data_IF_674251345119
#
_entry.id   IF_674251345119
#
_cell.length_a   1.000
_cell.length_b   1.000
_cell.length_c   1.000
_cell.angle_alpha   90.00
_cell.angle_beta   90.00
_cell.angle_gamma   90.00
#
_symmetry.space_group_name_H-M   'P 1'
#
loop_
_entity.id
_entity.type
_entity.pdbx_description
1 polymer ?
#
# COMPACT_ATOMS: atom_id res chain seq x y z
N UNK A 1 -11.82 4.14 -8.73
CA UNK A 1 -11.17 3.53 -7.63
C UNK A 1 -12.43 3.59 -6.33
N UNK A 2 -12.05 2.53 -5.63
CA UNK A 2 -13.41 2.24 -4.41
C UNK A 2 -12.28 2.52 -3.07
N UNK A 3 -12.44 3.57 -2.19
CA UNK A 3 -11.85 3.24 -1.16
C UNK A 3 -13.14 2.57 -0.04
N UNK A 4 -12.94 1.59 0.59
CA UNK A 4 -13.64 0.97 1.41
C UNK A 4 -13.44 1.03 3.25
N UNK A 5 -12.09 1.67 3.34
CA UNK A 5 -11.92 2.30 5.17
C UNK A 5 -10.86 3.31 4.83
N UNK A 6 -10.90 3.92 5.79
CA UNK A 6 -10.07 5.22 5.83
C UNK A 6 -9.91 5.43 7.26
N UNK A 7 -8.35 5.34 7.62
CA UNK A 7 -8.20 5.54 9.20
C UNK A 7 -6.94 7.03 9.20
N UNK A 8 -7.67 8.20 9.86
CA UNK A 8 -7.10 9.40 10.07
C UNK A 8 -6.28 9.40 11.73
N UNK A 9 -5.39 10.64 11.60
CA UNK A 9 -5.11 10.94 13.21
C UNK A 9 -3.80 10.15 13.73
N UNK A 10 -3.41 9.85 13.09
CA UNK A 10 -2.20 8.92 13.08
C UNK A 10 -0.65 10.21 12.66
N UNK A 11 0.02 10.25 14.12
CA UNK A 11 1.19 11.03 13.70
C UNK A 11 2.21 10.56 12.72
N UNK A 12 2.80 11.42 11.65
CA UNK A 12 3.79 11.26 10.33
C UNK A 12 4.91 10.62 10.31
N UNK A 13 5.25 10.14 11.48
CA UNK A 13 6.51 9.91 11.55
C UNK A 13 5.80 8.31 12.53
N UNK A 14 4.63 7.71 12.59
CA UNK A 14 3.44 6.68 13.05
C UNK A 14 4.23 5.28 11.71
N UNK A 15 4.54 4.14 12.51
CA UNK A 15 5.04 2.82 11.35
C UNK A 15 3.78 2.01 11.09
N UNK A 16 3.32 1.75 9.86
CA UNK A 16 3.03 1.42 8.77
C UNK A 16 2.24 -0.01 9.97
N UNK A 17 3.17 -0.61 10.03
CA UNK A 17 2.48 -1.88 11.24
C UNK A 17 1.81 -1.62 12.64
N UNK A 18 2.12 -0.22 12.83
CA UNK A 18 1.27 0.23 13.53
C UNK A 18 -0.26 0.87 13.81
N UNK A 19 -0.24 1.87 12.57
CA UNK A 19 -1.39 1.81 11.74
C UNK A 19 -2.63 0.85 11.75
N UNK A 20 -1.62 -0.08 10.68
CA UNK A 20 -2.76 -1.36 10.34
C UNK A 20 -3.28 -1.89 11.79
N UNK A 21 -2.20 -2.28 12.64
CA UNK A 21 -2.80 -3.12 13.85
C UNK A 21 -3.87 -2.19 14.38
N UNK A 22 -4.00 -0.89 14.60
CA UNK A 22 -4.92 0.19 15.22
C UNK A 22 -5.97 -0.50 14.46
N UNK A 23 -5.85 -0.15 12.87
CA UNK A 23 -7.19 -0.04 12.07
C UNK A 23 -8.21 -0.95 12.16
N UNK A 24 -6.89 -2.66 12.65
CA UNK A 24 -8.03 -3.95 12.91
C UNK A 24 -8.46 -3.93 14.36
N UNK A 25 -7.91 -3.09 14.86
CA UNK A 25 -8.50 -3.60 16.28
C UNK A 25 -9.99 -2.52 17.22
N UNK A 26 -10.37 -1.52 16.10
CA UNK A 26 -11.26 -0.17 16.77
C UNK A 26 -12.89 -1.28 16.36
N UNK A 27 -13.35 -0.65 16.83
CA UNK A 27 -14.97 -1.38 16.37
C UNK A 27 -15.29 -1.20 15.28
N UNK A 28 -14.72 -0.12 14.29
CA UNK A 28 -15.21 -0.30 13.28
C UNK A 28 -13.90 -0.83 12.26
N UNK A 29 -13.58 -1.57 12.91
CA UNK A 29 -12.38 -2.69 12.41
C UNK A 29 -12.65 -2.72 10.93
N UNK A 30 -11.11 -2.44 9.90
CA UNK A 30 -10.97 -3.08 8.96
C UNK A 30 -10.39 -4.31 9.41
N UNK A 31 -11.23 -5.05 8.25
CA UNK A 31 -11.48 -6.54 8.25
C UNK A 31 -11.17 -7.12 6.93
N UNK A 32 -10.33 -8.34 7.28
CA UNK A 32 -9.73 -8.92 5.62
C UNK A 32 -10.99 -9.36 5.44
N UNK A 33 -12.15 -9.69 4.06
CA UNK A 33 -13.28 -10.58 3.77
C UNK A 33 -12.03 -11.75 3.53
N UNK A 34 -12.69 -12.96 3.79
CA UNK A 34 -12.97 -14.09 4.19
C UNK A 34 -12.25 -14.87 3.08
N UNK A 35 -11.34 -15.97 2.87
CA UNK A 35 -10.67 -16.43 1.33
C UNK A 35 -10.06 -15.25 0.49
N UNK A 36 -9.35 -13.92 1.16
CA UNK A 36 -9.06 -13.01 0.41
C UNK A 36 -8.28 -12.59 1.17
N UNK A 37 -7.26 -11.78 0.12
CA UNK A 37 -5.74 -10.44 0.91
C UNK A 37 -5.85 -10.00 0.40
N UNK A 38 -5.32 -8.50 0.76
CA UNK A 38 -4.36 -7.36 0.20
C UNK A 38 -3.11 -7.55 -0.09
N UNK A 39 -3.01 -6.96 -1.25
CA UNK A 39 -1.76 -6.03 -1.54
C UNK A 39 -1.29 -5.39 -0.63
N UNK A 40 0.04 -5.30 0.13
CA UNK A 40 0.44 -4.16 1.17
C UNK A 40 1.47 -3.71 0.66
N UNK A 41 2.10 -2.64 0.91
CA UNK A 41 3.37 -2.18 1.41
C UNK A 41 4.64 -2.82 1.56
N UNK A 42 6.03 -2.88 1.19
CA UNK A 42 6.95 -3.51 1.48
C UNK A 42 7.50 -3.27 3.31
N UNK A 43 6.91 -2.09 3.83
CA UNK A 43 6.69 -1.73 5.12
C UNK A 43 6.02 -2.69 6.08
N UNK A 44 4.58 -3.04 5.40
CA UNK A 44 4.08 -3.58 5.52
C UNK A 44 4.71 -5.52 6.35
N UNK A 45 4.36 -6.27 7.41
CA UNK A 45 4.42 -7.56 7.72
C UNK A 45 3.73 -8.85 6.95
N UNK A 46 4.16 -9.59 6.32
CA UNK A 46 3.38 -10.59 6.05
C UNK A 46 2.28 -11.23 6.98
N UNK A 47 1.13 -11.69 6.57
CA UNK A 47 0.41 -12.23 7.13
C UNK A 47 -0.57 -12.55 6.82
N UNK A 48 -1.87 -13.47 7.65
CA UNK A 48 -3.06 -13.79 7.21
C UNK A 48 -3.81 -12.44 6.84
N UNK A 49 -4.38 -12.40 5.08
CA UNK A 49 -4.92 -11.61 4.70
C UNK A 49 -4.13 -10.60 4.25
N UNK A 50 -2.60 -10.32 4.35
CA UNK A 50 -2.21 -9.81 4.42
C UNK A 50 -0.80 -9.76 3.02
N UNK A 51 -0.35 -9.38 2.13
CA UNK A 51 0.38 -10.42 1.00
C UNK A 51 1.74 -8.63 0.59
N UNK A 52 2.90 -8.61 1.42
CA UNK A 52 3.62 -8.14 0.88
C UNK A 52 4.55 -8.34 -0.38
N UNK A 53 4.99 -7.50 -0.80
CA UNK A 53 5.90 -7.89 -2.09
C UNK A 53 7.13 -8.99 -1.89
N UNK A 54 7.99 -9.48 -2.14
CA UNK A 54 9.45 -10.65 -2.25
C UNK A 54 10.23 -9.76 -1.87
N UNK A 55 11.24 -9.82 -1.21
CA UNK A 55 11.63 -8.77 -0.64
C UNK A 55 13.64 -8.58 -1.40
N UNK A 56 14.05 -8.35 -1.59
CA UNK A 56 15.50 -8.26 -2.78
C UNK A 56 15.44 -9.22 -3.77
N UNK A 57 14.16 -9.37 -4.45
CA UNK A 57 13.05 -10.05 -5.85
C UNK A 57 13.03 -8.47 -6.51
N UNK A 58 14.27 -8.39 -7.05
CA UNK A 58 14.02 -7.07 -8.23
C UNK A 58 12.45 -7.16 -9.29
N UNK A 59 12.09 -6.15 -9.64
CA UNK A 59 11.05 -6.12 -10.88
C UNK A 59 11.49 -4.61 -11.38
N UNK A 60 12.04 -4.90 -12.67
CA UNK A 60 12.03 -3.14 -13.25
C UNK A 60 11.44 -2.97 -14.24
N UNK A 61 10.64 -1.95 -13.70
CA UNK A 61 9.31 -2.19 -14.75
C UNK A 61 9.70 -1.26 -16.37
N UNK A 62 10.85 -0.54 -16.01
CA UNK A 62 11.31 0.64 -17.05
C UNK A 62 12.41 -0.64 -17.57
N UNK A 63 13.24 -1.35 -17.31
CA UNK A 63 14.37 -2.16 -17.85
C UNK A 63 13.54 -3.19 -18.58
N UNK A 64 12.67 -3.51 -17.47
CA UNK A 64 11.93 -5.19 -18.89
C UNK A 64 10.60 -4.80 -19.72
N UNK A 65 10.42 -3.35 -19.59
CA UNK A 65 9.67 -3.19 -20.76
C UNK A 65 10.34 -2.96 -21.85
N UNK A 66 11.65 -2.34 -22.35
CA UNK A 66 12.45 -2.21 -23.22
C UNK A 66 13.23 -2.98 -23.58
N UNK A 67 13.77 -4.28 -22.74
CA UNK A 67 14.71 -5.73 -23.23
C UNK A 67 13.74 -7.12 -23.70
N UNK A 68 12.62 -6.77 -23.41
CA UNK A 68 11.85 -8.25 -23.29
C UNK A 68 12.11 -9.28 -22.37
N UNK A 69 12.92 -8.66 -20.96
CA UNK A 69 13.27 -9.67 -20.22
C UNK A 69 11.99 -9.73 -19.06
N UNK A 70 11.13 -10.93 -19.77
CA UNK A 70 9.84 -11.52 -19.01
C UNK A 70 10.52 -12.26 -17.25
N UNK A 71 9.47 -12.31 -16.53
CA UNK A 71 9.62 -12.41 -15.05
C UNK A 71 10.25 -13.87 -15.23
N UNK A 72 11.59 -14.61 -14.92
CA UNK A 72 12.26 -16.17 -14.85
C UNK A 72 11.57 -16.74 -14.06
N UNK A 73 11.06 -16.23 -12.59
CA UNK A 73 10.41 -16.92 -11.53
C UNK A 73 9.08 -16.17 -11.33
N UNK A 74 8.20 -17.53 -10.47
CA UNK A 74 7.48 -16.57 -9.97
C UNK A 74 7.17 -15.89 -8.85
N UNK A 75 8.60 -15.68 -8.39
CA UNK A 75 8.50 -14.49 -7.24
C UNK A 75 8.65 -12.73 -7.94
N UNK A 76 9.45 -13.01 -9.02
CA UNK A 76 9.74 -11.98 -10.13
C UNK A 76 8.23 -11.31 -10.61
N UNK A 77 7.46 -12.95 -11.14
CA UNK A 77 5.90 -12.73 -11.81
C UNK A 77 4.85 -11.93 -10.92
N UNK A 78 5.21 -12.45 -9.40
CA UNK A 78 4.13 -11.90 -8.09
C UNK A 78 4.48 -10.59 -7.98
N UNK A 79 6.22 -9.82 -8.06
CA UNK A 79 6.23 -8.69 -7.61
C UNK A 79 6.01 -7.67 -8.77
N UNK A 80 6.08 -8.25 -10.19
CA UNK A 80 5.80 -7.41 -11.15
C UNK A 80 4.10 -7.24 -11.40
N UNK A 81 3.49 -8.35 -10.84
CA UNK A 81 1.79 -8.03 -10.74
C UNK A 81 1.51 -7.08 -9.32
N UNK A 82 2.49 -7.03 -8.52
CA UNK A 82 2.18 -6.50 -7.35
C UNK A 82 2.37 -5.01 -7.39
N UNK A 83 3.69 -4.71 -8.55
CA UNK A 83 3.95 -3.57 -8.81
C UNK A 83 2.79 -2.52 -9.97
N UNK A 84 2.48 -3.49 -10.70
CA UNK A 84 1.50 -2.93 -11.83
C UNK A 84 -0.23 -2.47 -10.49
N UNK A 85 -0.10 -3.06 -10.03
CA UNK A 85 -1.43 -3.08 -8.85
C UNK A 85 -1.07 -1.76 -8.47
N UNK A 86 -0.04 -1.71 -7.40
CA UNK A 86 0.41 -0.27 -7.20
C UNK A 86 0.72 0.54 -7.14
N UNK A 87 1.01 0.90 -8.96
CA UNK A 87 1.05 1.71 -9.54
C UNK A 87 -0.34 2.68 -9.85
N UNK A 88 -1.75 1.86 -9.96
CA UNK A 88 -2.57 2.11 -10.23
C UNK A 88 -3.08 3.08 -8.80
N UNK A 89 -3.40 2.56 -7.59
CA UNK A 89 -3.03 3.25 -6.03
C UNK A 89 -2.52 4.17 -6.01
N UNK A 90 -0.92 4.37 -6.56
CA UNK A 90 -0.17 5.62 -6.53
C UNK A 90 -0.40 6.91 -7.11
N UNK A 91 -0.90 6.64 -8.15
CA UNK A 91 -1.61 7.78 -9.59
C UNK A 91 -2.62 7.90 -9.16
N UNK A 92 -3.54 7.31 -8.59
CA UNK A 92 -4.83 7.45 -7.78
C UNK A 92 -4.53 8.31 -6.95
N UNK A 93 -3.58 8.32 -6.03
CA UNK A 93 -3.40 9.05 -4.69
C UNK A 93 -2.74 10.74 -5.21
N UNK A 94 -1.92 10.62 -6.41
CA UNK A 94 -1.44 11.39 -6.93
C UNK A 94 -2.44 12.49 -7.76
N UNK A 95 -3.52 12.05 -8.86
CA UNK A 95 -4.36 12.58 -8.87
C UNK A 95 -5.21 13.13 -7.75
N UNK A 96 -5.49 12.61 -6.73
CA UNK A 96 -6.29 13.32 -5.66
C UNK A 96 -5.43 14.36 -4.78
N UNK A 97 -4.08 14.21 -4.66
CA UNK A 97 -3.27 15.55 -4.37
C UNK A 97 -3.06 16.25 -5.21
N UNK A 98 -3.26 16.62 -6.31
CA UNK A 98 -3.60 17.62 -7.83
C UNK A 98 -4.54 18.36 -7.20
N UNK A 99 -6.05 17.05 -7.12
CA UNK A 99 -6.69 18.11 -7.05
C UNK A 99 -7.35 18.88 -5.83
N UNK A 100 -7.11 18.35 -4.64
CA UNK A 100 -7.05 18.97 -3.20
C UNK A 100 -5.77 18.84 -2.66
N UNK A 101 -5.55 20.62 -2.32
CA UNK A 101 -4.16 21.28 -2.13
C UNK A 101 -4.02 20.53 -0.45
N UNK A 102 -4.73 20.54 0.36
CA UNK A 102 -4.54 19.94 1.62
C UNK A 102 -4.42 18.73 1.82
N UNK A 103 -4.60 17.66 0.62
CA UNK A 103 -3.89 16.49 0.80
C UNK A 103 -1.83 16.64 0.30
N UNK A 104 -1.49 17.83 0.02
CA UNK A 104 -0.22 17.99 -0.56
C UNK A 104 0.48 18.66 0.52
N UNK A 105 0.07 19.29 1.78
CA UNK A 105 0.99 19.94 3.26
C UNK A 105 0.69 19.05 4.28
N UNK A 106 1.82 18.85 5.01
CA UNK A 106 1.48 18.88 6.44
C UNK A 106 0.44 19.73 7.04
N UNK A 107 -0.83 19.02 7.51
CA UNK A 107 -1.52 19.69 8.43
C UNK A 107 -1.26 19.65 9.91
N UNK A 108 -0.75 20.93 10.72
CA UNK A 108 -0.30 20.44 12.09
C UNK A 108 -1.76 20.65 13.08
N UNK A 109 -1.96 19.53 13.53
CA UNK A 109 -3.56 19.08 14.32
C UNK A 109 -2.58 19.27 15.54
N UNK A 110 -3.05 20.06 16.84
CA UNK A 110 -2.94 19.29 18.22
C UNK A 110 -3.89 17.79 18.20
N UNK A 111 -2.86 16.53 18.32
CA UNK A 111 -3.48 15.07 18.96
C UNK A 111 -3.97 15.30 20.31
N UNK A 112 -4.98 15.38 20.36
CA UNK A 112 -5.44 15.39 21.80
C UNK A 112 -4.80 13.91 22.57
N UNK A 113 -3.63 13.65 23.28
CA UNK A 113 -3.41 12.07 24.00
C UNK A 113 -4.07 11.99 24.68
#
# INVERSE_FOLDING_TARGET
MKFVYVLAGWEGSASDSRVLRDAMSREDSFAVPSGKYYLVDVGYTNGPGFLAPYRSTRYHLNEWASQGNNPSTARELFNLRHATARNVIERTFGLLKMRWAILRSNSYFDLKN
#
